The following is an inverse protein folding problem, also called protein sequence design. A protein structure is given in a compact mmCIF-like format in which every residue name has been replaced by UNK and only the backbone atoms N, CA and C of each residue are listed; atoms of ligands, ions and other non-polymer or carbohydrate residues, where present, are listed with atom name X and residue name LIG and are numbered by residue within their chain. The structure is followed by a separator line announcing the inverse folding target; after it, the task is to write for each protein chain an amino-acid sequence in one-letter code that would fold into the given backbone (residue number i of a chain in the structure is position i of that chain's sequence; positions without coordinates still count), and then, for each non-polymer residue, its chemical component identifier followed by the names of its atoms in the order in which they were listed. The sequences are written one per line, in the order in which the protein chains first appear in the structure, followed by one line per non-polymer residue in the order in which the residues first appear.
data_IF_031222650808
#
_entry.id   IF_031222650808
#
_cell.length_a   1.000
_cell.length_b   1.000
_cell.length_c   1.000
_cell.angle_alpha   90.00
_cell.angle_beta   90.00
_cell.angle_gamma   90.00
#
_symmetry.space_group_name_H-M   'P 1'
#
loop_
_entity.id
_entity.type
_entity.pdbx_description
1 polymer ?
#
# COMPACT_ATOMS: atom_id res chain seq x y z
N UNK A 1 -13.45 -4.34 -25.25
CA UNK A 1 -12.48 -3.47 -25.50
C UNK A 1 -10.92 -3.60 -25.18
N UNK A 2 -10.08 -2.97 -26.30
CA UNK A 2 -8.69 -3.42 -26.28
C UNK A 2 -7.99 -2.81 -24.88
N UNK A 3 -7.64 -3.38 -24.38
CA UNK A 3 -6.41 -2.65 -23.04
C UNK A 3 -5.52 -1.52 -23.53
N UNK A 4 -5.44 -0.12 -22.88
CA UNK A 4 -4.58 0.67 -23.52
C UNK A 4 -3.44 0.89 -22.56
N UNK A 5 -2.54 1.39 -22.53
CA UNK A 5 -1.59 1.75 -21.18
C UNK A 5 -2.26 3.16 -20.74
N UNK A 6 -1.92 3.09 -19.10
CA UNK A 6 -2.45 4.35 -18.33
C UNK A 6 -1.86 5.47 -19.15
N UNK A 7 -0.74 5.34 -18.97
CA UNK A 7 0.74 6.48 -19.62
C UNK A 7 1.22 5.82 -20.95
N UNK A 8 0.96 6.52 -21.84
CA UNK A 8 2.13 5.77 -23.38
C UNK A 8 3.11 5.97 -22.98
N UNK A 9 3.37 7.11 -22.25
CA UNK A 9 5.24 7.42 -22.27
C UNK A 9 5.81 6.85 -20.89
N UNK A 10 4.99 6.24 -19.84
CA UNK A 10 4.93 5.68 -18.89
C UNK A 10 5.76 4.10 -18.57
N UNK A 11 6.44 3.63 -17.90
CA UNK A 11 6.42 2.47 -18.14
C UNK A 11 5.25 1.49 -17.44
N UNK A 12 5.09 0.05 -17.97
CA UNK A 12 4.38 -0.71 -17.82
C UNK A 12 3.44 -0.68 -16.67
N UNK A 13 4.31 -1.05 -15.55
CA UNK A 13 4.33 -1.31 -13.78
C UNK A 13 4.83 -0.31 -13.21
N UNK A 14 4.11 0.01 -12.06
CA UNK A 14 5.01 0.17 -11.14
C UNK A 14 5.14 -0.18 -9.53
N UNK A 15 6.48 -0.47 -8.85
CA UNK A 15 6.33 -0.91 -7.38
C UNK A 15 6.17 0.12 -6.08
N UNK A 16 5.30 -0.58 -5.27
CA UNK A 16 4.75 0.37 -3.85
C UNK A 16 6.16 0.70 -3.89
N UNK A 17 6.66 1.90 -2.84
CA UNK A 17 7.45 2.48 -2.19
C UNK A 17 7.47 2.37 -0.56
N UNK A 18 6.50 1.94 0.00
CA UNK A 18 6.05 1.69 0.97
C UNK A 18 7.38 0.43 1.76
N UNK A 19 7.29 0.60 2.85
CA UNK A 19 8.00 -0.63 3.61
C UNK A 19 7.23 -1.91 3.96
N UNK A 20 7.04 -2.62 3.02
CA UNK A 20 5.48 -3.60 3.00
C UNK A 20 5.98 -4.77 4.10
N UNK A 21 7.21 -4.91 4.37
CA UNK A 21 7.95 -6.65 5.46
C UNK A 21 7.47 -5.55 6.89
N UNK A 22 7.99 -4.70 6.96
CA UNK A 22 7.76 -4.00 8.18
C UNK A 22 6.31 -4.16 8.80
N UNK A 23 5.25 -3.19 8.03
CA UNK A 23 4.15 -3.07 7.77
C UNK A 23 3.53 -4.41 8.14
N UNK A 24 3.67 -5.53 7.40
CA UNK A 24 2.97 -6.81 8.19
C UNK A 24 3.38 -7.00 9.07
N UNK A 25 4.55 -7.06 9.59
CA UNK A 25 4.96 -7.48 10.68
C UNK A 25 4.66 -6.81 12.29
N UNK A 26 4.29 -5.43 11.52
CA UNK A 26 3.25 -4.92 12.90
C UNK A 26 1.91 -5.44 13.16
N UNK A 27 1.04 -5.60 11.56
CA UNK A 27 -0.50 -6.32 11.50
C UNK A 27 -0.17 -7.36 12.51
N UNK A 28 0.80 -8.42 12.10
CA UNK A 28 1.16 -9.29 12.80
C UNK A 28 1.11 -9.49 14.19
N UNK A 29 1.79 -8.70 14.63
CA UNK A 29 1.69 -8.56 16.24
C UNK A 29 0.35 -7.65 16.95
N UNK A 30 -0.38 -7.18 15.77
CA UNK A 30 -1.08 -6.69 16.43
C UNK A 30 -2.65 -7.57 16.03
N UNK A 31 -2.40 -8.48 15.65
CA UNK A 31 -3.44 -9.20 15.35
C UNK A 31 -4.11 -8.98 14.61
N UNK A 32 -3.90 -8.15 13.55
CA UNK A 32 -4.95 -7.29 12.02
C UNK A 32 -4.57 -8.20 10.91
N UNK A 33 -5.69 -9.17 10.34
CA UNK A 33 -5.31 -10.19 9.48
C UNK A 33 -5.01 -8.89 7.81
N UNK A 34 -4.01 -9.31 6.94
CA UNK A 34 -3.49 -8.81 6.08
C UNK A 34 -2.89 -9.22 4.88
N UNK A 35 -2.66 -8.74 3.96
CA UNK A 35 -1.98 -9.75 2.75
C UNK A 35 -1.43 -9.22 1.81
N UNK A 36 -0.54 -9.46 1.23
CA UNK A 36 -0.25 -8.19 0.17
C UNK A 36 -0.29 -8.61 -1.10
N UNK A 37 -0.83 -7.33 -1.75
CA UNK A 37 -1.67 -7.64 -3.18
C UNK A 37 -0.53 -7.20 -4.27
N UNK A 38 -0.46 -7.55 -5.33
CA UNK A 38 0.58 -7.51 -6.60
C UNK A 38 -1.02 -6.90 -7.79
N UNK A 39 -1.90 -6.57 -7.42
CA UNK A 39 -3.13 -5.91 -8.04
C UNK A 39 -3.94 -5.30 -7.72
N UNK A 40 -4.16 -4.06 -7.79
CA UNK A 40 -4.82 -2.76 -7.50
C UNK A 40 -6.10 -2.73 -8.30
N UNK A 41 -6.48 -4.20 -9.06
CA UNK A 41 -7.38 -4.21 -10.13
C UNK A 41 -7.53 -3.21 -11.44
N UNK A 42 -8.44 -3.56 -12.72
CA UNK A 42 -8.62 -2.66 -13.67
C UNK A 42 -9.11 -1.78 -13.82
N UNK A 43 -9.47 -1.03 -12.77
CA UNK A 43 -10.64 0.18 -12.88
C UNK A 43 -9.83 1.48 -12.36
N UNK A 44 -10.24 2.18 -11.49
CA UNK A 44 -10.10 3.18 -10.78
C UNK A 44 -9.10 2.94 -10.16
N UNK A 45 -9.01 2.42 -9.05
CA UNK A 45 -8.12 2.25 -8.18
C UNK A 45 -6.48 1.81 -8.71
N UNK A 46 -6.54 1.12 -10.03
CA UNK A 46 -5.13 0.77 -10.38
C UNK A 46 -5.13 1.89 -11.42
N UNK A 47 -5.78 2.31 -11.41
CA UNK A 47 -5.34 3.76 -12.50
C UNK A 47 -5.26 4.97 -11.81
N UNK A 48 -5.63 5.29 -10.50
CA UNK A 48 -5.19 6.12 -9.26
C UNK A 48 -3.89 5.59 -8.88
N UNK A 49 -3.57 4.44 -8.69
CA UNK A 49 -2.20 3.52 -7.85
C UNK A 49 -0.96 4.56 -8.94
N UNK A 50 -1.55 3.78 -10.24
CA UNK A 50 -0.33 4.03 -11.54
C UNK A 50 -0.07 5.63 -11.60
N UNK A 51 -1.03 6.44 -11.49
CA UNK A 51 -0.59 7.78 -11.79
C UNK A 51 -0.01 8.37 -10.66
N UNK A 52 -0.13 7.63 -9.48
CA UNK A 52 0.52 8.80 -8.25
C UNK A 52 1.94 7.90 -8.20
N UNK A 53 2.02 6.67 -8.56
CA UNK A 53 3.54 6.04 -8.49
C UNK A 53 4.15 6.37 -9.58
N UNK A 54 3.66 7.16 -10.95
CA UNK A 54 4.23 7.70 -12.27
C UNK A 54 4.83 8.96 -11.94
N UNK A 55 3.63 9.92 -11.01
CA UNK A 55 3.67 11.43 -10.48
C UNK A 55 5.30 11.47 -9.16
N UNK A 56 5.13 10.28 -8.67
CA UNK A 56 6.13 10.18 -7.09
C UNK A 56 7.56 9.84 -7.79
N UNK A 57 7.63 9.15 -8.75
CA UNK A 57 9.31 9.03 -9.33
C UNK A 57 9.66 9.69 -10.03
N UNK A 58 8.90 10.65 -10.79
CA UNK A 58 9.28 12.27 -11.27
C UNK A 58 9.45 13.47 -10.53
N UNK A 59 9.47 13.11 -9.35
CA UNK A 59 9.54 14.58 -8.22
C UNK A 59 11.42 14.52 -8.11
N UNK A 60 11.60 15.32 -7.99
CA UNK A 60 13.10 15.49 -7.30
C UNK A 60 13.75 15.27 -6.28
N UNK A 61 12.87 15.33 -5.16
CA UNK A 61 12.55 14.82 -3.73
C UNK A 61 12.21 13.50 -3.60
N UNK A 62 12.77 13.01 -2.35
CA UNK A 62 12.01 11.44 -2.41
C UNK A 62 10.79 11.47 -2.26
N UNK A 63 9.60 10.77 -2.42
CA UNK A 63 8.28 10.41 -1.84
C UNK A 63 8.23 9.12 -2.02
N UNK A 64 7.51 8.67 -0.98
CA UNK A 64 6.79 7.12 -0.39
C UNK A 64 5.70 6.87 -0.77
N UNK A 65 5.10 6.19 -1.96
CA UNK A 65 3.49 5.87 -2.26
C UNK A 65 3.01 4.49 -2.82
N UNK A 66 2.46 4.67 -1.72
CA UNK A 66 1.83 3.11 -1.34
C UNK A 66 0.07 3.25 -1.62
N UNK A 67 -0.53 1.92 -1.42
CA UNK A 67 -1.67 1.61 -1.87
C UNK A 67 -2.11 0.95 -0.80
N UNK A 68 -3.60 1.23 0.29
CA UNK A 68 -3.31 0.40 0.86
C UNK A 68 -5.05 0.21 1.02
N UNK A 69 -5.38 -0.99 0.86
CA UNK A 69 -7.09 -1.65 0.74
C UNK A 69 -7.91 -1.55 2.33
N UNK A 70 -9.02 -0.92 2.46
CA UNK A 70 -9.63 -1.05 3.75
C UNK A 70 -10.77 -2.27 3.67
N UNK A 71 -11.06 -3.15 4.49
CA UNK A 71 -12.27 -3.64 4.54
C UNK A 71 -13.69 -3.18 4.83
N UNK A 72 -14.52 -3.39 5.19
CA UNK A 72 -15.84 -3.07 5.12
C UNK A 72 -15.41 -2.56 7.44
N UNK A 73 -15.68 -1.69 7.48
CA UNK A 73 -15.96 -1.51 8.76
C UNK A 73 -16.83 -2.68 9.50
N UNK A 74 -16.33 -3.25 10.48
CA UNK A 74 -17.62 -4.26 11.13
C UNK A 74 -17.85 -3.90 12.58
N UNK A 75 -19.61 -3.59 13.24
CA UNK A 75 -19.84 -3.35 14.32
C UNK A 75 -20.44 -4.06 15.30
N UNK A 76 -19.71 -5.40 15.19
CA UNK A 76 -20.19 -6.59 15.75
C UNK A 76 -18.88 -7.84 15.86
N UNK A 77 -18.82 -8.05 16.75
CA UNK A 77 -18.21 -9.51 17.04
C UNK A 77 -18.65 -10.70 15.63
N UNK A 78 -17.87 -11.23 15.13
CA UNK A 78 -18.27 -12.06 13.98
C UNK A 78 -18.56 -11.39 12.82
N UNK A 79 -18.46 -10.48 12.49
CA UNK A 79 -19.61 -9.61 11.32
C UNK A 79 -17.98 -9.73 10.40
N UNK A 80 -18.09 -9.41 9.21
CA UNK A 80 -16.95 -9.08 8.08
C UNK A 80 -16.45 -8.01 8.36
N UNK A 81 -15.14 -8.21 7.76
CA UNK A 81 -14.14 -7.19 8.04
C UNK A 81 -13.26 -6.91 9.35
N UNK A 82 -13.03 -5.71 9.72
CA UNK A 82 -12.08 -4.80 10.61
C UNK A 82 -13.14 -3.86 11.44
N UNK A 83 -12.68 -4.20 12.87
CA UNK A 83 -13.26 -3.19 13.94
C UNK A 83 -12.45 -1.56 13.36
N UNK A 84 -13.38 -0.79 13.40
CA UNK A 84 -12.42 0.54 13.42
C UNK A 84 -11.54 1.12 14.30
N UNK A 85 -11.32 0.14 15.68
CA UNK A 85 -9.69 0.50 16.13
C UNK A 85 -8.96 -0.72 15.37
N UNK A 86 -9.37 -1.95 15.17
CA UNK A 86 -8.24 -3.00 14.31
C UNK A 86 -7.80 -1.80 12.64
N UNK A 87 -8.40 -1.11 12.23
CA UNK A 87 -8.33 0.17 11.21
C UNK A 87 -7.69 1.21 11.41
N UNK A 88 -7.66 1.50 12.49
CA UNK A 88 -7.14 3.18 12.87
C UNK A 88 -5.85 2.38 13.22
N UNK A 89 -5.27 1.47 13.83
CA UNK A 89 -4.34 0.67 14.14
C UNK A 89 -3.45 0.38 13.47
N UNK A 90 -3.96 -0.32 12.18
CA UNK A 90 -3.77 -0.76 10.63
C UNK A 90 -2.68 0.57 9.86
N UNK A 91 -3.70 1.71 10.16
CA UNK A 91 -3.30 3.05 9.49
C UNK A 91 -2.02 3.85 10.26
N UNK A 92 -2.61 3.69 11.70
CA UNK A 92 -1.25 3.48 12.19
C UNK A 92 -0.13 3.02 12.29
N UNK A 93 -0.35 1.91 12.17
CA UNK A 93 1.10 0.71 11.60
C UNK A 93 1.64 1.48 10.52
N UNK A 94 1.18 1.88 8.87
CA UNK A 94 1.51 2.19 8.02
C UNK A 94 2.25 3.51 7.84
N UNK A 95 1.69 4.27 8.78
CA UNK A 95 2.38 5.63 9.24
C UNK A 95 3.22 4.88 9.36
N UNK A 96 3.41 5.35 10.63
CA UNK A 96 4.70 4.49 11.45
C UNK A 96 5.70 4.45 10.91
N UNK A 97 5.84 3.15 9.64
CA UNK A 97 6.26 2.30 9.84
C UNK A 97 7.03 3.27 8.30
N UNK A 98 6.05 3.67 7.75
CA UNK A 98 6.05 4.34 6.81
C UNK A 98 7.90 5.71 6.64
N UNK A 99 7.15 6.59 8.21
CA UNK A 99 7.82 7.01 8.56
C UNK A 99 9.27 6.86 8.72
N UNK A 100 9.28 6.01 9.51
CA UNK A 100 10.63 4.97 9.93
C UNK A 100 11.48 4.63 8.90
N UNK A 101 10.70 3.67 7.98
CA UNK A 101 11.84 3.51 7.02
C UNK A 101 12.52 5.02 5.58
N UNK A 102 11.42 5.62 5.55
CA UNK A 102 11.79 6.98 5.07
C UNK A 102 13.00 7.99 5.97
N UNK A 103 13.29 7.55 7.15
CA UNK A 103 14.54 8.28 8.06
C UNK A 103 15.82 7.10 7.87
N UNK A 104 15.24 5.92 7.53
CA UNK A 104 16.46 4.56 7.85
C UNK A 104 16.02 3.89 6.88
N UNK A 105 16.56 3.78 5.57
CA UNK A 105 15.57 2.98 4.71
C UNK A 105 16.39 1.86 4.87
N UNK A 106 15.83 0.53 4.08
CA UNK A 106 16.61 -0.78 4.27
C UNK A 106 15.93 -1.55 2.90
N UNK A 107 16.56 -1.97 2.29
CA UNK A 107 15.95 -2.45 1.11
C UNK A 107 14.74 -4.16 1.00
N UNK A 108 15.34 -4.48 2.41
CA UNK A 108 14.56 -5.39 2.60
C UNK A 108 13.06 -5.79 3.07
N UNK A 109 12.82 -4.00 3.27
CA UNK A 109 11.62 -4.09 3.96
C UNK A 109 10.75 -3.33 2.15
N UNK A 110 11.11 -3.43 1.23
CA UNK A 110 10.62 -3.30 -0.18
C UNK A 110 10.89 -4.46 -1.05
N UNK A 111 11.64 -5.40 -0.99
CA UNK A 111 12.06 -6.77 -1.78
C UNK A 111 11.48 -7.50 -0.85
N UNK A 112 10.19 -8.04 -1.09
CA UNK A 112 9.53 -9.51 -0.91
C UNK A 112 9.48 -10.19 -1.32
N UNK A 113 9.94 -10.28 -2.58
CA UNK A 113 9.83 -11.01 -3.49
C UNK A 113 10.46 -11.79 -4.26
#
# INVERSE_FOLDING_TARGET
PPRRPIDPEGPAAYWTRLPLRSILHDFAKHEIPAALSSDAGTFVCNSLFYHLLNWSAGQERRILSGFVSLPIVNGRPHERGLSIEQQTAAVDDVLRESVRYFLQPSSSDILLG
#
